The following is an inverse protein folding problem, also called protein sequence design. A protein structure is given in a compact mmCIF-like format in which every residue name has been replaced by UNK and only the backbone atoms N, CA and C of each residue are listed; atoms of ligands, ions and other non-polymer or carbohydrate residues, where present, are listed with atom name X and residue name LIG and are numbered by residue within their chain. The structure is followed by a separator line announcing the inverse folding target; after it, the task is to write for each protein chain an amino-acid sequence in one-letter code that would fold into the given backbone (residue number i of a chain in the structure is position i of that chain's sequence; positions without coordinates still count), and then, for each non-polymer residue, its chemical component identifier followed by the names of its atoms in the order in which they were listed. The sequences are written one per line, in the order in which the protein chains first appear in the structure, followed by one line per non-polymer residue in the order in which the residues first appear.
data_IF_158330942854
#
_entry.id   IF_158330942854
#
_cell.length_a   1.000
_cell.length_b   1.000
_cell.length_c   1.000
_cell.angle_alpha   90.00
_cell.angle_beta   90.00
_cell.angle_gamma   90.00
#
_symmetry.space_group_name_H-M   'P 1'
#
loop_
_entity.id
_entity.type
_entity.pdbx_description
1 polymer ?
#
# COMPACT_ATOMS: atom_id res chain seq x y z
N UNK A 1 10.89 45.27 31.41
CA UNK A 1 12.04 45.04 31.40
C UNK A 1 12.38 43.42 31.20
N UNK A 2 11.88 42.52 31.06
CA UNK A 2 12.56 41.42 29.98
C UNK A 2 13.98 40.80 29.97
N UNK A 3 13.74 39.60 30.73
CA UNK A 3 14.96 38.62 29.29
C UNK A 3 14.15 37.27 29.79
N UNK A 4 13.24 36.33 28.38
CA UNK A 4 13.24 35.43 27.91
C UNK A 4 13.17 34.14 28.19
N UNK A 5 12.13 33.63 28.75
CA UNK A 5 11.52 32.05 27.97
C UNK A 5 12.63 31.44 27.42
N UNK A 6 13.38 30.34 27.69
CA UNK A 6 13.56 29.21 27.07
C UNK A 6 13.01 28.55 27.08
N UNK A 7 12.11 28.37 25.55
CA UNK A 7 11.58 27.68 24.81
C UNK A 7 12.46 26.98 24.54
N UNK A 8 12.78 25.27 25.16
CA UNK A 8 12.66 24.27 24.70
C UNK A 8 12.68 23.87 23.16
N UNK A 9 13.43 24.10 21.73
CA UNK A 9 13.15 23.39 20.91
C UNK A 9 13.81 21.62 20.79
N UNK A 10 13.25 21.21 21.75
CA UNK A 10 12.85 20.08 21.62
C UNK A 10 11.77 19.52 20.66
N UNK A 11 12.11 19.62 19.56
CA UNK A 11 10.97 19.51 18.31
C UNK A 11 10.66 17.63 18.39
N UNK A 12 9.83 16.75 19.10
CA UNK A 12 9.55 16.13 19.37
C UNK A 12 9.17 15.32 18.16
N UNK A 13 9.97 14.65 17.49
CA UNK A 13 9.45 13.59 16.28
C UNK A 13 8.36 12.85 16.27
N UNK A 14 6.70 13.12 15.73
CA UNK A 14 5.86 12.60 15.64
C UNK A 14 5.96 11.02 15.00
N UNK A 15 5.46 10.12 16.15
CA UNK A 15 5.72 8.72 15.84
C UNK A 15 4.84 8.13 14.75
N UNK A 16 3.83 8.72 13.72
CA UNK A 16 2.94 8.55 13.07
C UNK A 16 2.67 7.72 11.70
N UNK A 17 4.46 6.96 11.52
CA UNK A 17 4.19 6.24 10.52
C UNK A 17 5.07 4.98 11.23
N UNK A 18 4.43 3.83 10.55
CA UNK A 18 4.60 2.60 10.50
C UNK A 18 4.99 1.52 9.98
N UNK A 19 6.04 0.71 9.29
CA UNK A 19 5.90 -0.24 8.30
C UNK A 19 6.11 -1.51 9.34
N UNK A 20 5.13 -2.47 8.30
CA UNK A 20 4.87 -3.72 8.92
C UNK A 20 4.80 -4.89 8.10
N UNK A 21 4.98 -6.19 8.19
CA UNK A 21 4.72 -7.57 7.01
C UNK A 21 3.64 -8.23 7.41
N UNK A 22 2.54 -7.56 8.32
CA UNK A 22 1.23 -8.21 8.63
C UNK A 22 -0.21 -7.70 7.88
N UNK A 23 -1.12 -7.80 7.76
CA UNK A 23 -2.51 -7.13 6.76
C UNK A 23 -2.58 -6.53 8.29
N UNK A 24 -2.86 -5.30 7.81
CA UNK A 24 -3.31 -4.44 9.08
C UNK A 24 -4.71 -3.78 9.22
N UNK A 25 -5.94 -4.59 7.83
CA UNK A 25 -7.22 -4.38 7.82
C UNK A 25 -8.21 -3.94 9.39
N UNK A 26 -7.52 -5.25 10.07
CA UNK A 26 -8.23 -6.18 11.49
C UNK A 26 -7.77 -4.51 12.17
N UNK A 27 -7.18 -3.88 12.04
CA UNK A 27 -6.26 -3.13 13.10
C UNK A 27 -5.86 -1.92 12.78
N UNK A 28 -7.02 -0.91 11.53
CA UNK A 28 -6.69 0.09 11.36
C UNK A 28 -7.45 1.63 12.32
N UNK A 29 -8.48 0.83 13.39
CA UNK A 29 -8.79 1.66 13.89
C UNK A 29 -8.44 1.63 15.34
N UNK A 30 -7.29 0.90 15.76
CA UNK A 30 -6.52 0.80 16.77
C UNK A 30 -5.14 1.99 16.59
N UNK A 31 -4.70 1.38 15.27
CA UNK A 31 -3.74 2.08 14.82
C UNK A 31 -3.86 3.58 14.68
N UNK A 32 -5.15 4.24 14.63
CA UNK A 32 -5.74 5.60 14.04
C UNK A 32 -5.61 6.19 15.81
N UNK A 33 -6.22 5.37 16.97
CA UNK A 33 -6.03 5.44 18.02
C UNK A 33 -4.65 5.77 18.69
N UNK A 34 -3.79 5.50 17.70
CA UNK A 34 -2.39 5.80 18.65
C UNK A 34 -1.87 6.81 17.46
N UNK A 35 -2.44 7.60 16.69
CA UNK A 35 -2.60 8.56 15.94
C UNK A 35 -1.50 8.48 14.44
N UNK A 36 -1.93 6.83 14.26
CA UNK A 36 -1.16 6.76 13.28
C UNK A 36 -1.64 7.16 12.03
N UNK A 37 -1.03 7.73 10.88
CA UNK A 37 -1.20 8.17 9.47
C UNK A 37 -0.95 8.12 8.06
N UNK A 38 0.39 7.32 8.67
CA UNK A 38 0.95 6.28 7.35
C UNK A 38 1.49 4.91 7.69
N UNK A 39 1.01 4.26 7.00
CA UNK A 39 1.28 2.70 7.24
C UNK A 39 2.33 2.13 5.73
N UNK A 40 3.66 2.05 5.97
CA UNK A 40 4.75 1.22 4.95
C UNK A 40 4.35 -0.22 5.05
N UNK A 41 4.24 -0.50 3.31
CA UNK A 41 3.57 -2.05 3.49
C UNK A 41 4.70 -2.81 2.50
N UNK A 42 4.89 -3.64 1.73
CA UNK A 42 5.56 -4.50 1.11
C UNK A 42 4.95 -4.96 -0.44
N UNK A 43 6.04 -4.71 -0.98
CA UNK A 43 6.00 -5.52 -2.63
C UNK A 43 7.37 -6.78 -2.27
N UNK A 44 6.65 -7.42 -2.94
CA UNK A 44 7.95 -8.97 -3.33
C UNK A 44 7.37 -9.57 -4.30
N UNK A 45 7.96 -10.75 -4.98
CA UNK A 45 7.60 -11.68 -5.55
C UNK A 45 6.73 -12.67 -5.17
N UNK A 46 6.82 -13.50 -3.71
CA UNK A 46 5.71 -14.37 -3.12
C UNK A 46 6.04 -13.85 -1.73
N UNK A 47 5.00 -14.08 -1.10
CA UNK A 47 4.63 -14.86 0.43
C UNK A 47 5.58 -15.75 0.79
N UNK A 48 6.24 -15.96 2.40
CA UNK A 48 6.53 -16.89 2.44
C UNK A 48 5.93 -17.42 3.44
N UNK A 49 6.13 -18.81 4.02
CA UNK A 49 5.01 -19.37 4.90
C UNK A 49 5.00 -18.81 6.43
N UNK A 50 6.24 -18.15 6.70
CA UNK A 50 6.38 -17.32 7.87
C UNK A 50 6.10 -16.12 7.79
N UNK A 51 5.91 -15.02 6.23
CA UNK A 51 5.24 -14.18 6.39
C UNK A 51 3.92 -14.28 5.14
N UNK A 52 3.17 -14.43 5.33
CA UNK A 52 1.52 -15.32 4.22
C UNK A 52 1.33 -14.03 4.12
N UNK A 53 1.36 -12.74 4.67
CA UNK A 53 1.06 -11.75 4.68
C UNK A 53 1.53 -10.31 3.94
N UNK A 54 2.64 -10.82 3.69
CA UNK A 54 3.57 -9.61 3.35
C UNK A 54 3.51 -8.46 2.62
N UNK A 55 3.19 -9.13 1.32
CA UNK A 55 3.19 -8.30 0.38
C UNK A 55 1.56 -7.75 0.94
N UNK A 56 1.57 -6.45 0.17
CA UNK A 56 0.45 -5.76 -0.04
C UNK A 56 -0.83 -5.95 -1.01
N UNK A 57 -1.97 -6.23 -0.73
CA UNK A 57 -2.74 -6.83 -1.43
C UNK A 57 -3.80 -5.57 -1.87
N UNK A 58 -4.94 -5.30 -2.66
CA UNK A 58 -5.51 -4.22 -3.31
C UNK A 58 -6.52 -3.72 -2.36
N UNK A 59 -7.23 -4.83 -1.95
CA UNK A 59 -8.19 -4.94 -0.59
C UNK A 59 -8.20 -3.87 1.07
N UNK A 60 -6.56 -4.49 1.03
CA UNK A 60 -5.70 -3.93 2.20
C UNK A 60 -5.66 -2.48 1.74
N UNK A 61 -4.94 -1.93 0.83
CA UNK A 61 -4.59 -0.64 0.72
C UNK A 61 -5.80 0.20 0.23
N UNK A 62 -6.74 -0.23 -0.35
CA UNK A 62 -7.88 0.83 -0.38
C UNK A 62 -8.81 0.60 1.37
N UNK A 63 -8.42 0.19 2.19
CA UNK A 63 -9.34 0.00 3.21
C UNK A 63 -8.52 0.71 3.90
N UNK A 64 -6.84 0.76 4.36
CA UNK A 64 -6.09 1.84 4.84
C UNK A 64 -6.58 2.92 4.53
N UNK A 65 -6.38 3.50 3.46
CA UNK A 65 -7.13 4.73 2.45
C UNK A 65 -8.30 5.26 2.94
N UNK A 66 -9.49 4.26 3.20
CA UNK A 66 -10.60 5.06 3.23
C UNK A 66 -10.51 5.28 4.63
N UNK A 67 -9.33 4.40 5.50
CA UNK A 67 -9.54 5.11 7.08
C UNK A 67 -8.87 5.90 6.92
N UNK A 68 -8.15 6.95 5.86
CA UNK A 68 -8.05 8.29 6.21
C UNK A 68 -6.33 8.15 6.26
N UNK A 69 -5.94 6.88 6.20
CA UNK A 69 -4.36 6.95 5.92
C UNK A 69 -3.62 6.55 5.17
N UNK A 70 -2.58 7.04 4.53
CA UNK A 70 -1.47 7.19 3.52
C UNK A 70 -0.85 5.81 4.19
N UNK A 71 -0.07 5.03 2.18
CA UNK A 71 0.59 4.25 2.20
C UNK A 71 2.06 4.48 1.66
N UNK A 72 2.70 3.76 2.17
CA UNK A 72 4.43 3.77 1.36
C UNK A 72 4.70 2.88 1.10
N UNK A 73 5.53 2.50 0.26
CA UNK A 73 5.83 0.91 -0.37
C UNK A 73 7.43 0.71 -0.34
N UNK A 74 7.87 -0.81 0.37
CA UNK A 74 9.21 -1.33 -0.05
C UNK A 74 9.11 -2.81 -0.38
N UNK A 75 10.24 -2.33 -1.91
CA UNK A 75 10.17 -4.12 -2.09
C UNK A 75 10.95 -4.87 -1.48
N UNK A 76 10.81 -5.86 -0.73
CA UNK A 76 11.74 -6.36 -0.12
C UNK A 76 11.02 -7.94 -0.17
N UNK A 77 11.99 -9.35 -1.17
CA UNK A 77 11.74 -10.42 -0.87
C UNK A 77 12.86 -11.63 0.24
N UNK A 78 14.03 -10.57 0.55
CA UNK A 78 15.05 -10.69 1.48
C UNK A 78 16.11 -9.34 1.61
N UNK A 79 16.45 -9.51 0.33
CA UNK A 79 17.97 -8.34 0.40
C UNK A 79 18.76 -8.19 1.52
N UNK A 80 18.94 -9.47 2.41
CA UNK A 80 19.32 -9.17 3.71
C UNK A 80 21.12 -9.46 3.66
N UNK A 81 21.60 -9.79 2.23
CA UNK A 81 22.77 -10.14 1.80
C UNK A 81 23.29 -9.67 0.85
N UNK A 82 24.57 -9.58 0.34
CA UNK A 82 25.44 -9.46 -1.06
C UNK A 82 24.68 -10.32 -2.14
N UNK A 83 24.66 -11.56 -2.06
CA UNK A 83 24.38 -12.51 -2.72
C UNK A 83 22.88 -12.04 -3.61
N UNK A 84 22.29 -11.29 -2.57
CA UNK A 84 20.61 -10.77 -3.27
C UNK A 84 20.69 -9.96 -4.40
N UNK A 85 21.91 -9.62 -4.22
CA UNK A 85 22.13 -8.38 -5.20
C UNK A 85 23.01 -8.60 -6.63
N UNK A 86 22.65 -8.41 -7.82
CA UNK A 86 22.82 -8.16 -9.23
C UNK A 86 22.29 -7.56 -10.01
N UNK A 87 22.85 -7.16 -11.35
CA UNK A 87 21.72 -6.31 -12.74
C UNK A 87 20.72 -7.02 -12.78
N UNK A 88 20.98 -8.32 -13.11
CA UNK A 88 19.47 -8.91 -13.13
C UNK A 88 18.43 -9.42 -12.37
N UNK A 89 19.15 -8.96 -11.36
CA UNK A 89 18.21 -9.47 -9.84
C UNK A 89 17.48 -7.71 -10.12
N UNK A 90 18.27 -6.82 -10.20
CA UNK A 90 17.31 -5.01 -9.99
C UNK A 90 16.70 -5.46 -11.18
N UNK A 91 16.74 -6.22 -12.43
CA UNK A 91 15.87 -5.75 -13.54
C UNK A 91 14.57 -6.43 -13.19
N UNK A 92 14.42 -8.06 -12.71
CA UNK A 92 13.38 -8.43 -12.27
C UNK A 92 12.71 -7.87 -11.16
N UNK A 93 13.56 -7.27 -9.51
CA UNK A 93 12.55 -6.70 -9.11
C UNK A 93 11.98 -5.55 -9.15
N UNK A 94 12.58 -4.17 -10.39
CA UNK A 94 11.71 -3.23 -11.08
C UNK A 94 10.95 -3.62 -11.60
N UNK A 95 10.88 -4.18 -12.50
CA UNK A 95 9.69 -4.99 -13.66
C UNK A 95 8.41 -5.58 -12.48
N UNK A 96 8.87 -6.34 -11.43
CA UNK A 96 7.54 -6.42 -10.53
C UNK A 96 7.28 -5.88 -9.77
N UNK A 97 8.13 -4.73 -9.55
CA UNK A 97 7.85 -3.88 -8.23
C UNK A 97 6.91 -2.95 -9.38
N UNK A 98 7.33 -2.29 -10.39
CA UNK A 98 6.35 -1.20 -11.25
C UNK A 98 5.24 -1.64 -12.00
N UNK A 99 5.05 -3.26 -12.10
CA UNK A 99 4.07 -3.63 -12.51
C UNK A 99 3.05 -4.41 -11.85
N UNK A 100 3.29 -4.51 -10.50
CA UNK A 100 2.56 -4.92 -9.03
C UNK A 100 1.87 -3.39 -8.60
N UNK A 101 2.76 -2.32 -8.80
CA UNK A 101 2.12 -0.67 -8.48
C UNK A 101 1.10 -0.26 -9.12
N UNK A 102 1.38 -0.59 -10.54
CA UNK A 102 0.57 -0.18 -11.27
C UNK A 102 -0.78 -1.09 -11.54
N UNK A 103 -0.71 -2.18 -11.61
CA UNK A 103 -1.47 -3.34 -12.58
C UNK A 103 -2.90 -4.01 -11.28
N UNK A 104 -1.78 -4.17 -9.91
CA UNK A 104 -2.64 -4.58 -8.74
C UNK A 104 -3.53 -3.40 -7.77
N UNK A 105 -2.49 -2.55 -7.47
CA UNK A 105 -2.33 -1.63 -6.68
C UNK A 105 -3.64 -0.36 -6.72
N UNK A 106 -3.02 0.00 -8.41
CA UNK A 106 -3.05 1.21 -8.79
C UNK A 106 -2.27 2.74 -7.90
N UNK A 107 -1.35 2.48 -8.05
CA UNK A 107 -0.59 3.25 -7.04
C UNK A 107 0.15 4.11 -8.25
N UNK A 108 -0.33 5.88 -7.66
CA UNK A 108 -0.52 6.83 -8.75
C UNK A 108 0.74 7.55 -8.67
N UNK A 109 0.88 7.91 -10.12
CA UNK A 109 2.14 8.18 -10.48
C UNK A 109 2.86 9.59 -9.81
N UNK A 110 4.31 9.95 -9.75
CA UNK A 110 4.86 10.73 -9.02
C UNK A 110 5.27 9.91 -7.64
N UNK A 111 4.46 8.71 -7.08
CA UNK A 111 4.38 7.91 -5.95
C UNK A 111 5.86 6.67 -5.75
N UNK A 112 6.37 7.22 -4.55
CA UNK A 112 7.63 6.21 -4.70
C UNK A 112 7.85 4.44 -3.96
N UNK A 113 8.45 3.68 -4.52
CA UNK A 113 8.89 2.46 -4.43
C UNK A 113 10.47 2.43 -4.22
N UNK A 114 10.70 2.06 -2.60
CA UNK A 114 11.70 1.91 -1.67
C UNK A 114 12.16 0.43 -2.27
N UNK A 115 13.41 0.63 -2.54
CA UNK A 115 14.00 -1.06 -2.41
C UNK A 115 15.15 -1.26 -1.42
N UNK A 116 14.54 -2.88 -0.61
CA UNK A 116 15.45 -2.78 0.57
C UNK A 116 17.18 -3.05 -0.06
N UNK A 117 17.67 -2.64 0.96
CA UNK A 117 19.27 -3.12 1.20
C UNK A 117 19.58 -3.37 2.88
N UNK A 118 19.09 -5.04 3.22
CA UNK A 118 18.74 -4.97 4.89
C UNK A 118 20.06 -5.32 5.44
N UNK A 119 21.49 -5.15 5.16
CA UNK A 119 22.44 -5.46 5.82
C UNK A 119 23.54 -4.42 5.70
N UNK A 120 24.46 -4.21 6.84
CA UNK A 120 25.72 -3.20 6.50
C UNK A 120 26.35 -3.69 5.49
N UNK A 121 26.31 -3.43 4.07
CA UNK A 121 27.23 -3.40 2.70
C UNK A 121 28.28 -2.91 3.05
N UNK A 122 29.67 -3.38 2.68
CA UNK A 122 30.95 -2.74 2.30
C UNK A 122 31.08 -1.89 1.18
N UNK A 123 32.14 -0.77 1.29
CA UNK A 123 31.57 -0.11 0.04
C UNK A 123 31.95 -1.54 -1.67
N UNK A 124 32.60 -2.05 -1.23
CA UNK A 124 33.39 -3.09 -2.37
C UNK A 124 31.76 -3.98 -2.85
N UNK A 125 31.08 -3.68 -1.85
CA UNK A 125 29.80 -4.86 -2.19
C UNK A 125 28.34 -3.47 -2.42
N UNK A 126 29.06 -2.53 -2.37
CA UNK A 126 28.17 -1.76 -2.81
C UNK A 126 28.20 -1.16 -4.39
N UNK A 127 29.57 -1.24 -4.70
CA UNK A 127 30.17 -0.84 -6.06
C UNK A 127 29.78 -1.96 -6.98
N UNK A 128 30.30 -3.65 -6.27
CA UNK A 128 30.18 -4.66 -7.50
C UNK A 128 28.73 -4.78 -6.99
N UNK A 129 27.87 -4.81 -6.67
CA UNK A 129 26.84 -5.47 -6.59
C UNK A 129 25.58 -4.94 -6.55
N UNK A 130 25.10 -3.70 -5.02
CA UNK A 130 24.26 -3.03 -5.22
C UNK A 130 23.97 -1.64 -6.37
N UNK A 131 24.98 -1.21 -6.54
CA UNK A 131 24.95 0.07 -7.86
C UNK A 131 24.24 -0.80 -9.07
N UNK A 132 25.36 -1.67 -9.22
CA UNK A 132 24.52 -2.73 -10.59
C UNK A 132 23.13 -3.10 -10.43
N UNK A 133 22.57 -3.18 -9.28
CA UNK A 133 21.01 -3.82 -9.15
C UNK A 133 20.29 -2.97 -8.77
N UNK A 134 20.86 -1.48 -8.61
CA UNK A 134 19.83 -0.24 -8.44
C UNK A 134 20.08 0.45 -10.36
N UNK A 135 20.67 0.19 -10.78
CA UNK A 135 20.99 0.07 -12.37
C UNK A 135 19.66 -0.50 -12.97
N UNK A 136 20.04 -2.00 -12.57
CA UNK A 136 19.08 -2.83 -13.28
C UNK A 136 17.55 -2.67 -12.32
N UNK A 137 17.15 -2.18 -11.38
CA UNK A 137 15.73 -1.72 -11.29
C UNK A 137 15.33 -0.54 -12.06
N UNK A 138 16.39 0.52 -12.50
CA UNK A 138 15.74 1.24 -12.97
C UNK A 138 15.52 1.09 -14.65
N UNK A 139 16.23 -0.21 -15.20
CA UNK A 139 16.70 -0.37 -16.67
C UNK A 139 14.85 -1.40 -16.33
N UNK A 140 14.50 -2.10 -15.59
CA UNK A 140 13.48 -3.06 -15.35
C UNK A 140 11.93 -1.85 -15.41
N UNK A 141 11.91 -0.55 -15.27
CA UNK A 141 11.15 0.83 -14.82
C UNK A 141 11.03 0.91 -16.11
N UNK A 142 12.22 1.13 -16.78
CA UNK A 142 12.31 1.97 -17.64
C UNK A 142 11.39 1.02 -19.17
N UNK A 143 11.73 -0.51 -19.21
CA UNK A 143 11.40 -1.40 -19.90
C UNK A 143 9.49 -1.59 -19.85
N UNK A 144 8.80 -1.41 -18.31
CA UNK A 144 7.70 -1.53 -18.21
C UNK A 144 6.87 0.03 -18.47
N UNK A 145 7.36 1.08 -17.92
CA UNK A 145 7.05 2.02 -17.90
C UNK A 145 6.00 2.60 -19.21
N UNK A 146 7.06 2.24 -20.27
CA UNK A 146 6.55 3.12 -21.44
C UNK A 146 6.62 4.35 -21.31
N UNK A 147 5.53 5.24 -21.84
CA UNK A 147 5.18 6.95 -21.10
C UNK A 147 4.40 6.62 -19.86
N UNK A 148 4.05 6.09 -19.27
CA UNK A 148 3.11 6.49 -17.82
C UNK A 148 3.44 4.88 -17.34
N UNK A 149 3.17 4.59 -16.03
CA UNK A 149 3.37 5.81 -14.83
C UNK A 149 4.79 5.94 -14.35
N UNK A 150 5.40 7.57 -14.09
CA UNK A 150 6.77 7.68 -13.76
C UNK A 150 6.58 7.51 -12.07
N UNK A 151 7.10 6.66 -11.39
CA UNK A 151 7.43 5.94 -9.98
C UNK A 151 8.49 6.70 -9.69
N UNK A 152 8.62 7.06 -8.59
CA UNK A 152 9.76 7.42 -7.98
C UNK A 152 10.86 6.15 -7.49
N UNK A 153 12.36 5.89 -7.56
CA UNK A 153 12.96 5.06 -7.07
C UNK A 153 13.74 5.45 -5.35
N UNK A 154 13.36 5.00 -4.88
CA UNK A 154 13.80 4.94 -3.04
C UNK A 154 14.89 4.07 -2.69
N UNK A 155 15.45 4.35 -1.52
CA UNK A 155 16.44 3.07 -0.78
C UNK A 155 16.14 2.95 0.30
N UNK A 156 15.67 1.61 1.48
CA UNK A 156 15.91 1.55 1.97
C UNK A 156 17.03 0.43 2.59
N UNK A 157 17.66 1.54 4.03
CA UNK A 157 19.22 0.54 4.06
C UNK A 157 20.27 1.73 5.04
N UNK A 158 21.17 1.52 5.21
CA UNK A 158 22.21 2.49 5.64
C UNK A 158 22.84 3.73 5.14
N UNK A 159 22.99 4.88 5.90
CA UNK A 159 23.54 5.80 5.29
C UNK A 159 24.62 5.86 4.06
N UNK A 160 26.01 4.99 4.86
CA UNK A 160 26.72 4.55 3.62
C UNK A 160 25.89 3.94 1.98
N UNK A 161 25.68 2.99 1.91
CA UNK A 161 24.35 2.48 0.87
C UNK A 161 23.69 3.90 -0.01
N UNK A 162 22.77 4.43 1.04
CA UNK A 162 21.83 5.65 0.39
C UNK A 162 23.00 6.58 -0.21
N UNK A 163 23.89 7.27 0.41
CA UNK A 163 24.88 8.29 0.23
C UNK A 163 25.08 7.79 -1.47
N UNK A 164 26.17 6.36 -1.68
CA UNK A 164 26.81 5.72 -2.82
C UNK A 164 25.76 6.03 -4.22
N UNK A 165 24.31 5.49 -3.83
CA UNK A 165 22.90 5.30 -4.57
C UNK A 165 22.64 6.72 -5.04
N UNK A 166 22.68 7.73 -4.41
CA UNK A 166 22.38 9.15 -4.21
C UNK A 166 23.34 10.24 -5.18
N UNK A 167 24.08 9.70 -5.18
CA UNK A 167 25.61 10.25 -5.85
C UNK A 167 25.75 9.88 -7.16
N UNK A 168 25.32 8.43 -7.62
CA UNK A 168 24.88 8.22 -8.61
C UNK A 168 23.61 8.48 -9.63
N UNK A 169 22.62 9.42 -8.71
CA UNK A 169 21.73 9.79 -9.41
C UNK A 169 20.79 8.36 -9.73
N UNK A 170 20.88 7.09 -8.78
CA UNK A 170 19.89 5.74 -8.81
C UNK A 170 18.73 6.02 -7.97
N UNK A 171 19.17 6.86 -6.77
CA UNK A 171 17.66 6.84 -6.40
C UNK A 171 17.27 8.50 -6.01
N UNK A 172 15.48 8.77 -5.43
CA UNK A 172 15.12 9.93 -5.36
C UNK A 172 14.97 10.21 -4.07
N UNK A 173 14.49 9.08 -3.16
CA UNK A 173 14.13 9.13 -1.98
C UNK A 173 15.36 7.94 -0.49
N UNK A 174 15.19 8.46 0.39
CA UNK A 174 16.21 7.46 1.43
C UNK A 174 15.37 7.07 2.56
N UNK A 175 15.13 5.61 2.97
CA UNK A 175 14.98 5.39 3.95
C UNK A 175 16.25 4.77 4.90
N UNK A 176 16.56 5.09 6.22
CA UNK A 176 17.45 4.90 6.71
C UNK A 176 16.83 3.45 7.79
N UNK A 177 17.56 2.71 7.71
CA UNK A 177 17.23 1.49 8.53
C UNK A 177 17.25 2.18 9.75
N UNK A 178 16.88 0.74 10.91
CA UNK A 178 16.64 0.63 12.11
C UNK A 178 18.12 1.01 12.69
N UNK A 179 19.46 0.35 12.39
CA UNK A 179 21.02 0.46 12.71
C UNK A 179 21.19 1.19 12.51
N UNK A 180 21.49 2.18 14.00
CA UNK A 180 22.02 3.47 14.11
C UNK A 180 24.04 2.43 14.06
N UNK A 181 24.07 1.38 13.76
CA UNK A 181 25.48 0.59 14.22
C UNK A 181 25.80 0.94 12.49
N UNK A 182 24.89 0.72 11.55
CA UNK A 182 25.22 0.26 10.19
C UNK A 182 25.73 1.78 9.69
N UNK A 183 27.52 1.52 8.40
CA UNK A 183 28.15 2.43 7.89
C UNK A 183 27.45 3.95 8.01
N UNK A 184 27.87 4.72 7.79
CA UNK A 184 27.41 6.29 7.38
C UNK A 184 25.81 6.18 8.10
N UNK A 185 25.18 5.65 8.61
CA UNK A 185 23.64 6.04 8.89
C UNK A 185 23.86 6.82 10.47
N UNK A 186 24.62 7.17 11.26
CA UNK A 186 24.45 7.98 12.17
C UNK A 186 24.71 9.39 11.47
N UNK A 187 25.85 9.53 10.52
CA UNK A 187 26.12 11.02 10.12
C UNK A 187 25.19 11.45 9.16
N UNK A 188 24.50 10.48 8.50
CA UNK A 188 23.26 10.61 7.55
C UNK A 188 22.16 11.55 8.14
N UNK A 189 21.68 10.91 9.24
CA UNK A 189 21.16 10.90 10.15
C UNK A 189 21.31 12.37 10.70
N UNK A 190 22.14 12.92 11.53
CA UNK A 190 22.89 13.81 12.21
C UNK A 190 23.13 14.95 10.73
N UNK A 191 23.12 14.64 9.75
CA UNK A 191 23.30 15.88 8.97
C UNK A 191 21.82 16.28 7.70
N UNK A 192 20.66 15.22 8.87
CA UNK A 192 19.62 15.58 8.05
C UNK A 192 19.19 14.97 6.31
N UNK A 193 20.04 14.05 5.87
CA UNK A 193 19.95 13.60 4.61
C UNK A 193 18.83 12.23 4.18
N UNK A 194 18.12 11.98 4.70
CA UNK A 194 17.01 11.64 4.90
C UNK A 194 15.84 11.74 4.15
N UNK A 195 14.63 11.19 3.80
CA UNK A 195 13.29 11.03 3.85
C UNK A 195 12.58 10.67 5.12
N UNK A 196 13.19 9.37 5.19
CA UNK A 196 12.64 8.25 6.29
C UNK A 196 13.50 7.61 7.29
N UNK A 197 13.12 7.43 8.36
CA UNK A 197 14.14 6.96 9.63
C UNK A 197 13.28 5.77 10.06
N UNK A 198 13.80 4.74 10.37
CA UNK A 198 12.90 3.44 11.12
C UNK A 198 13.91 3.55 12.79
N UNK A 199 13.01 3.40 13.74
CA UNK A 199 13.09 3.62 14.91
C UNK A 199 12.86 2.91 15.79
N UNK A 200 14.00 2.15 16.62
CA UNK A 200 13.83 1.23 17.91
C UNK A 200 13.12 1.69 19.00
N UNK A 201 12.50 0.74 19.64
CA UNK A 201 12.15 -0.80 19.34
C UNK A 201 11.17 -0.61 18.52
N UNK A 202 11.41 -2.01 18.28
CA UNK A 202 10.13 -3.21 17.23
C UNK A 202 9.11 -3.22 18.63
N UNK A 203 7.66 -3.42 17.93
CA UNK A 203 7.14 -3.06 18.86
C UNK A 203 5.90 -4.28 18.59
N UNK A 204 5.36 -4.76 19.45
CA UNK A 204 4.54 -5.86 19.04
C UNK A 204 3.09 -5.13 20.32
N UNK A 205 2.09 -5.13 19.56
CA UNK A 205 0.97 -4.75 20.48
C UNK A 205 -0.20 -4.61 19.51
N UNK A 206 -2.10 -5.26 19.85
CA UNK A 206 -2.53 -5.89 19.54
C UNK A 206 -2.84 -6.65 18.30
N UNK A 207 -1.93 -7.94 18.70
CA UNK A 207 -1.30 -8.85 18.18
C UNK A 207 -0.91 -8.42 16.18
N UNK A 208 -0.38 -6.96 16.61
CA UNK A 208 0.62 -6.62 15.24
C UNK A 208 1.73 -6.66 15.68
N UNK A 209 2.87 -6.73 14.64
CA UNK A 209 4.00 -6.59 14.95
C UNK A 209 4.74 -5.34 13.93
N UNK A 210 5.02 -4.36 14.29
CA UNK A 210 5.63 -3.27 13.44
C UNK A 210 6.70 -2.59 13.99
N UNK A 211 7.45 -1.58 13.15
CA UNK A 211 8.28 -0.62 13.72
C UNK A 211 7.96 0.76 13.33
N UNK A 212 8.11 1.73 14.47
CA UNK A 212 7.61 2.81 14.42
C UNK A 212 8.92 3.72 13.36
N UNK A 213 8.21 4.99 11.99
CA UNK A 213 9.34 5.15 11.37
C UNK A 213 8.82 6.51 11.81
N UNK A 214 9.79 7.67 11.42
CA UNK A 214 10.38 8.92 11.54
C UNK A 214 10.70 9.74 10.16
N UNK A 215 9.30 10.96 10.16
CA UNK A 215 9.82 11.70 8.81
C UNK A 215 10.66 12.36 8.99
N UNK A 216 11.96 12.89 8.09
CA UNK A 216 12.78 14.37 8.34
C UNK A 216 11.92 15.49 8.60
N UNK A 217 11.59 16.63 9.33
CA UNK A 217 10.61 17.86 8.99
C UNK A 217 11.09 18.62 8.28
N UNK A 218 12.34 18.62 7.76
CA UNK A 218 12.76 19.18 6.22
C UNK A 218 12.09 19.19 5.16
N UNK A 219 11.47 17.43 5.11
CA UNK A 219 11.37 17.15 3.53
C UNK A 219 9.58 16.93 4.01
N UNK A 220 8.57 18.13 2.84
CA UNK A 220 7.25 17.70 2.64
C UNK A 220 6.37 16.54 1.93
N UNK A 221 7.78 15.71 1.26
CA UNK A 221 7.57 14.59 0.47
C UNK A 221 8.08 13.22 0.46
N UNK A 222 7.86 11.94 0.97
CA UNK A 222 8.68 11.01 0.79
C UNK A 222 8.09 9.84 0.36
N UNK A 223 6.89 10.20 -1.33
CA UNK A 223 6.76 9.26 -1.25
C UNK A 223 5.85 8.40 -1.33
N UNK A 224 4.61 8.94 0.15
CA UNK A 224 3.67 8.57 0.29
C UNK A 224 2.38 8.14 -0.86
N UNK A 225 1.30 7.80 -0.75
CA UNK A 225 0.23 8.03 -1.59
C UNK A 225 -1.24 7.82 -0.79
N UNK A 226 -2.37 8.15 -1.29
CA UNK A 226 -3.48 7.44 -1.06
C UNK A 226 -4.07 6.50 -2.48
N UNK A 227 -4.94 5.51 -2.28
CA UNK A 227 -5.10 5.37 -3.47
C UNK A 227 -6.83 5.48 -3.49
N UNK A 228 -7.70 5.53 -4.38
CA UNK A 228 -8.94 5.47 -4.32
C UNK A 228 -9.58 4.51 -4.03
N UNK A 229 -10.73 3.87 -2.81
CA UNK A 229 -11.23 2.82 -2.68
C UNK A 229 -12.43 3.13 -3.92
N UNK A 230 -12.72 1.70 -4.63
CA UNK A 230 -13.60 1.96 -5.44
C UNK A 230 -14.43 2.36 -5.23
N UNK A 231 -15.14 1.79 -3.87
CA UNK A 231 -16.07 2.96 -3.70
C UNK A 231 -16.27 4.57 -3.64
N UNK A 232 -15.05 4.92 -3.60
CA UNK A 232 -15.29 6.84 -3.96
C UNK A 232 -15.38 6.77 -5.44
N UNK A 233 -15.10 5.82 -6.60
CA UNK A 233 -15.32 6.21 -7.90
C UNK A 233 -16.61 6.16 -7.93
N UNK A 234 -17.68 5.08 -6.91
CA UNK A 234 -19.15 4.60 -6.69
C UNK A 234 -19.64 6.02 -6.45
N UNK A 235 -18.77 6.69 -5.27
CA UNK A 235 -19.59 7.93 -5.08
C UNK A 235 -19.09 9.24 -5.38
N UNK A 236 -18.35 9.25 -6.75
CA UNK A 236 -18.53 10.11 -7.57
C UNK A 236 -19.20 9.84 -8.84
N UNK A 237 -20.34 8.72 -8.83
CA UNK A 237 -20.87 8.20 -10.11
C UNK A 237 -22.38 7.09 -9.21
N UNK A 238 -23.06 8.16 -8.24
CA UNK A 238 -24.16 7.24 -7.78
C UNK A 238 -23.95 6.73 -6.77
N UNK A 239 -24.30 7.27 -5.64
CA UNK A 239 -24.26 6.34 -3.81
C UNK A 239 -26.30 6.38 -4.18
N UNK A 240 -26.31 5.12 -4.12
CA UNK A 240 -27.81 5.10 -4.46
C UNK A 240 -28.22 3.10 -4.82
N UNK A 241 -27.06 2.11 -3.95
CA UNK A 241 -27.42 1.02 -3.77
C UNK A 241 -28.32 0.96 -2.80
N UNK A 242 -29.79 1.16 -3.26
CA UNK A 242 -30.88 0.88 -2.05
C UNK A 242 -31.08 -0.39 -1.16
N UNK A 243 -31.03 -0.85 -0.10
CA UNK A 243 -31.63 -2.00 0.54
C UNK A 243 -32.93 -2.47 0.08
N UNK A 244 -33.02 -3.82 -0.27
CA UNK A 244 -34.33 -4.28 -0.30
C UNK A 244 -34.76 -5.51 0.00
N UNK A 245 -35.88 -6.14 0.19
CA UNK A 245 -36.28 -7.15 0.66
C UNK A 245 -36.80 -8.23 -0.71
N UNK A 246 -36.73 -9.52 -0.49
CA UNK A 246 -37.35 -10.29 -1.12
C UNK A 246 -38.56 -10.33 -0.60
N UNK A 247 -39.84 -10.27 -1.44
CA UNK A 247 -41.59 -10.38 -1.62
C UNK A 247 -41.97 -11.42 -1.93
N UNK A 248 -41.02 -12.22 -2.75
CA UNK A 248 -41.75 -13.33 -3.48
C UNK A 248 -42.15 -14.27 -2.56
N UNK A 249 -43.07 -14.79 -2.39
CA UNK A 249 -43.50 -16.05 -1.23
C UNK A 249 -42.99 -17.52 -1.64
N UNK A 250 -42.45 -17.55 -2.83
CA UNK A 250 -41.74 -18.58 -3.38
C UNK A 250 -40.59 -18.60 -3.39
N UNK A 251 -39.50 -17.57 -2.96
CA UNK A 251 -38.45 -16.97 -3.02
C UNK A 251 -38.59 -16.60 -4.85
N UNK A 252 -36.88 -15.30 -5.27
CA UNK A 252 -37.00 -14.92 -6.37
C UNK A 252 -35.59 -15.85 -6.75
N UNK A 253 -35.69 -15.78 -8.33
CA UNK A 253 -34.85 -16.21 -9.16
C UNK A 253 -33.24 -15.20 -9.34
N UNK A 254 -32.32 -15.61 -9.00
CA UNK A 254 -30.84 -14.23 -9.15
C UNK A 254 -30.62 -15.37 -11.01
N UNK A 255 -30.36 -14.21 -12.24
CA UNK A 255 -30.47 -14.54 -13.36
C UNK A 255 -28.95 -13.83 -13.84
N UNK A 256 -28.07 -14.73 -14.91
CA UNK A 256 -27.39 -13.78 -15.41
C UNK A 256 -27.17 -12.66 -16.11
N UNK A 257 -28.74 -12.64 -16.61
CA UNK A 257 -29.09 -11.20 -17.39
C UNK A 257 -30.41 -10.29 -16.90
N UNK A 258 -30.81 -9.59 -17.81
CA UNK A 258 -32.04 -8.76 -17.26
C UNK A 258 -32.95 -9.37 -18.22
N UNK A 259 -33.86 -10.62 -17.97
CA UNK A 259 -35.00 -11.45 -18.59
C UNK A 259 -34.69 -12.96 -18.35
N UNK A 260 -36.18 -13.09 -18.69
CA UNK A 260 -36.59 -14.22 -18.64
C UNK A 260 -35.36 -15.49 -19.71
N UNK A 261 -35.08 -14.99 -20.52
CA UNK A 261 -34.32 -15.77 -21.48
C UNK A 261 -33.24 -16.12 -20.89
N UNK A 262 -32.36 -15.70 -19.97
CA UNK A 262 -30.85 -15.71 -19.73
C UNK A 262 -31.05 -16.94 -18.51
N UNK A 263 -29.82 -17.28 -18.26
CA UNK A 263 -29.79 -18.60 -17.25
C UNK A 263 -30.08 -17.82 -15.98
N UNK A 264 -30.62 -19.09 -15.07
CA UNK A 264 -31.08 -18.90 -13.61
C UNK A 264 -29.22 -19.40 -12.95
N UNK A 265 -28.83 -18.61 -12.22
CA UNK A 265 -27.46 -18.82 -11.93
C UNK A 265 -27.71 -18.77 -10.00
N UNK A 266 -28.65 -18.40 -9.55
CA UNK A 266 -29.26 -18.86 -8.00
C UNK A 266 -30.72 -18.55 -7.52
N UNK A 267 -30.93 -18.77 -6.47
CA UNK A 267 -32.09 -17.87 -6.09
C UNK A 267 -32.17 -17.25 -4.43
N UNK A 268 -32.99 -16.39 -4.27
CA UNK A 268 -32.88 -16.12 -3.13
C UNK A 268 -34.51 -15.99 -2.72
N UNK A 269 -34.27 -16.27 -1.02
CA UNK A 269 -35.26 -16.55 -0.14
C UNK A 269 -36.28 -15.33 0.14
N UNK A 270 -37.52 -15.57 0.35
CA UNK A 270 -38.40 -14.61 0.45
C UNK A 270 -37.76 -14.02 2.26
N UNK A 271 -37.84 -12.71 2.07
CA UNK A 271 -37.25 -11.50 3.16
C UNK A 271 -35.80 -11.61 3.68
N UNK A 272 -35.57 -12.42 2.59
CA UNK A 272 -33.53 -12.18 2.44
C UNK A 272 -33.75 -10.40 2.03
N UNK A 273 -32.15 -9.49 2.81
CA UNK A 273 -32.31 -8.89 2.28
C UNK A 273 -31.25 -8.72 1.44
N UNK A 274 -31.27 -7.92 0.34
CA UNK A 274 -29.99 -7.90 -1.29
C UNK A 274 -30.02 -6.17 -1.53
N UNK A 275 -28.81 -5.97 -1.84
CA UNK A 275 -28.47 -4.30 -2.55
C UNK A 275 -28.72 -4.55 -3.95
N UNK A 276 -29.59 -3.01 -4.27
CA UNK A 276 -29.71 -3.33 -5.75
C UNK A 276 -29.28 -1.63 -6.07
N UNK A 277 -28.55 -1.91 -7.03
CA UNK A 277 -27.45 -1.02 -7.61
C UNK A 277 -28.70 -0.01 -8.41
N UNK A 278 -29.03 -0.58 -9.64
CA UNK A 278 -29.81 -0.35 -10.64
C UNK A 278 -31.25 -0.91 -10.99
N UNK A 279 -32.22 -0.10 -10.99
CA UNK A 279 -33.38 -0.79 -11.80
C UNK A 279 -33.75 -0.25 -12.91
N UNK A 280 -34.40 -1.11 -13.71
CA UNK A 280 -33.72 -0.46 -15.70
C UNK A 280 -34.74 -1.89 -16.52
N UNK A 281 -36.18 -1.12 -16.47
CA UNK A 281 -37.24 -1.87 -17.39
C UNK A 281 -37.31 -3.36 -16.48
N UNK A 282 -37.87 -3.08 -15.64
CA UNK A 282 -38.11 -4.02 -14.34
C UNK A 282 -37.79 -5.05 -13.92
N UNK A 283 -36.21 -4.92 -14.16
CA UNK A 283 -34.89 -6.02 -13.68
C UNK A 283 -34.34 -5.10 -12.68
N UNK A 284 -34.24 -5.72 -11.56
CA UNK A 284 -32.91 -5.31 -10.86
C UNK A 284 -31.07 -5.79 -10.63
N UNK A 285 -30.46 -5.04 -10.87
CA UNK A 285 -28.92 -5.40 -10.41
C UNK A 285 -28.83 -5.48 -9.09
N UNK A 286 -28.69 -7.03 -8.71
CA UNK A 286 -28.25 -7.40 -7.26
C UNK A 286 -27.28 -7.59 -6.98
N UNK A 287 -26.95 -7.32 -5.85
CA UNK A 287 -25.80 -7.60 -5.23
C UNK A 287 -25.68 -8.23 -3.53
N UNK A 288 -25.46 -9.14 -3.41
CA UNK A 288 -26.06 -10.17 -2.23
C UNK A 288 -25.44 -10.16 -1.36
N UNK A 289 -24.24 -9.15 -1.24
CA UNK A 289 -23.32 -9.11 -0.20
C UNK A 289 -23.28 -7.78 0.37
N UNK A 290 -23.97 -7.25 -0.66
CA UNK A 290 -23.40 -5.16 -0.19
C UNK A 290 -22.15 -5.17 -0.40
N UNK A 291 -21.13 -5.52 -1.08
CA UNK A 291 -19.40 -5.68 -1.27
C UNK A 291 -19.16 -4.80 -2.74
N UNK A 292 -20.35 -4.25 -3.23
CA UNK A 292 -19.97 -3.98 -4.70
C UNK A 292 -19.87 -4.79 -5.89
N UNK A 293 -19.98 -5.90 -5.94
CA UNK A 293 -19.90 -6.72 -6.83
C UNK A 293 -21.30 -7.66 -7.35
N UNK A 294 -21.61 -7.36 -8.67
CA UNK A 294 -22.97 -8.11 -8.99
C UNK A 294 -22.80 -9.48 -8.93
N UNK A 295 -23.57 -10.15 -8.41
CA UNK A 295 -24.23 -11.35 -8.07
C UNK A 295 -25.41 -11.64 -9.76
N UNK A 296 -25.87 -10.84 -10.09
CA UNK A 296 -26.71 -11.03 -11.28
C UNK A 296 -28.00 -10.58 -11.10
N UNK A 297 -29.01 -10.58 -11.78
CA UNK A 297 -30.08 -10.05 -11.85
C UNK A 297 -31.62 -10.38 -11.40
N UNK A 298 -32.40 -9.85 -11.31
CA UNK A 298 -33.88 -10.22 -10.81
C UNK A 298 -34.89 -9.28 -11.12
N UNK A 299 -36.15 -10.13 -11.34
CA UNK A 299 -37.53 -8.81 -11.33
C UNK A 299 -37.64 -7.99 -10.14
N UNK A 300 -37.52 -6.54 -10.33
CA UNK A 300 -37.63 -5.96 -9.43
C UNK A 300 -39.28 -5.94 -9.27
N UNK A 301 -40.33 -6.29 -9.32
CA UNK A 301 -41.71 -6.47 -9.26
C UNK A 301 -41.84 -7.45 -7.79
N UNK A 302 -40.87 -7.88 -7.37
CA UNK A 302 -40.42 -8.59 -6.51
C UNK A 302 -39.52 -8.30 -4.92
N UNK A 303 -39.00 -6.83 -5.36
CA UNK A 303 -38.54 -6.99 -3.98
C UNK A 303 -39.06 -5.35 -3.43
N UNK A 304 -38.96 -5.08 -2.17
CA UNK A 304 -39.27 -4.19 -1.56
C UNK A 304 -38.18 -2.81 -0.99
N UNK A 305 -38.47 -2.16 -0.94
CA UNK A 305 -37.37 -1.21 -0.50
C UNK A 305 -37.14 -0.92 1.18
N UNK A 306 -36.07 -1.22 1.53
CA UNK A 306 -36.40 -0.69 2.69
C UNK A 306 -35.08 -0.17 3.78
#
# INVERSE_FOLDING_TARGET
MDDSGKESCDGEFQMNIIDTPWNTSDKLAKLSSLGITTIIRYYNFSNSRTLPEKRLELAEAQHICANGMKLAVVFQQLQNKVSCFSFQKGVAAGKRAFSYARDDIGQPEGSAIYFAVDFDASHEEIEANIIPYFKGIKEGFDTVSGDEPQYKIGVYGSGLVSNSLTEKGLVEFIWLSMSRGFRGTKQAFAAGVYNLCQQAPAVSQFGLSFDYDVVNPEVSDFGSFTIEDDESQALGAGKNESRYRVIARSGLRLREGPGTGFDIIGGMSRGQIVYVKEIKEGWASIDLEGDGHLDGFASAAFLEQT
#
